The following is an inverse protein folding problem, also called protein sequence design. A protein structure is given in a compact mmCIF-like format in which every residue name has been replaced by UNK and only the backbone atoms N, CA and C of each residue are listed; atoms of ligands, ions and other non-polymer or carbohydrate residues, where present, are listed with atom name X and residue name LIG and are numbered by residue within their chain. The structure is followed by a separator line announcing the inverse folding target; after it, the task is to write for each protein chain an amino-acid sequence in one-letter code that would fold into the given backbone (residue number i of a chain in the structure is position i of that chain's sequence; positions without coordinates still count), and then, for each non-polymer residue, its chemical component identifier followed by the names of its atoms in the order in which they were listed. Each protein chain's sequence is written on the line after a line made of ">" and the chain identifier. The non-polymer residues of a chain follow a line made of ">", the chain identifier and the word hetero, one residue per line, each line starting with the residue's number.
data_IF_901466942525
#
_entry.id   IF_901466942525
#
_cell.length_a   1.000
_cell.length_b   1.000
_cell.length_c   1.000
_cell.angle_alpha   90.00
_cell.angle_beta   90.00
_cell.angle_gamma   90.00
#
_symmetry.space_group_name_H-M   'P 1'
#
loop_
_entity.id
_entity.type
_entity.pdbx_description
1 polymer ?
#
# COMPACT_ATOMS: atom_id res chain seq x y z
N UNK A 1 -5.60 -9.65 18.83
CA UNK A 1 -4.93 -10.30 17.51
C UNK A 1 -3.93 -9.30 17.75
N UNK A 2 -2.71 -9.09 16.91
CA UNK A 2 -1.69 -8.11 16.98
C UNK A 2 -0.99 -7.72 15.36
N UNK A 3 -1.03 -6.45 14.83
CA UNK A 3 -0.52 -6.26 13.42
C UNK A 3 0.61 -5.87 14.15
N UNK A 4 1.08 -6.40 12.39
CA UNK A 4 3.21 -5.41 12.43
C UNK A 4 2.33 -4.06 11.90
N UNK A 5 3.12 -2.85 12.58
CA UNK A 5 2.71 -1.53 12.07
C UNK A 5 4.58 -0.91 12.30
N UNK A 6 5.03 -0.69 10.99
CA UNK A 6 6.43 -0.80 11.12
C UNK A 6 6.21 0.44 11.28
N UNK A 7 7.43 1.24 12.15
CA UNK A 7 7.36 2.69 12.97
C UNK A 7 8.45 3.61 11.24
N UNK A 8 8.92 3.19 10.70
CA UNK A 8 9.76 3.56 9.56
C UNK A 8 9.08 4.18 8.75
N UNK A 9 7.46 3.52 8.22
CA UNK A 9 6.43 4.01 7.55
C UNK A 9 5.44 5.23 8.17
N UNK A 10 5.00 5.49 6.64
CA UNK A 10 3.47 6.46 6.96
C UNK A 10 2.06 5.43 6.39
N UNK A 11 0.95 5.87 7.02
CA UNK A 11 0.23 5.30 6.89
C UNK A 11 -1.06 6.29 6.39
N UNK A 12 -2.02 5.70 5.25
CA UNK A 12 -3.33 6.44 5.07
C UNK A 12 -4.66 5.62 6.07
N UNK A 13 -5.38 6.62 6.54
CA UNK A 13 -6.91 5.96 7.42
C UNK A 13 -7.56 4.90 6.75
N UNK A 14 -7.26 4.60 5.06
CA UNK A 14 -7.73 3.31 4.10
C UNK A 14 -6.71 2.13 4.19
N UNK A 15 -5.52 2.31 4.73
CA UNK A 15 -4.72 1.30 5.26
C UNK A 15 -4.22 0.81 4.29
N UNK A 16 -3.25 1.97 3.36
CA UNK A 16 -1.93 1.73 2.54
C UNK A 16 -1.25 2.55 3.53
N UNK A 17 0.17 1.66 2.99
CA UNK A 17 1.49 2.68 3.34
C UNK A 17 2.04 3.42 2.82
N UNK A 18 3.27 3.73 2.78
CA UNK A 18 4.12 4.51 2.23
C UNK A 18 5.09 4.35 2.95
N UNK A 19 6.42 4.01 2.42
CA UNK A 19 8.26 3.70 2.53
C UNK A 19 8.81 5.53 2.15
N UNK A 20 8.99 6.27 3.37
CA UNK A 20 9.58 7.65 3.06
C UNK A 20 10.93 7.38 2.36
N UNK A 21 11.77 6.73 2.38
CA UNK A 21 13.07 6.04 2.37
C UNK A 21 12.78 5.77 0.37
N UNK A 22 12.24 4.70 0.41
CA UNK A 22 12.16 4.07 -1.08
C UNK A 22 10.59 5.22 -2.00
N UNK A 23 10.41 5.23 -1.57
CA UNK A 23 9.22 5.47 -2.20
C UNK A 23 7.53 4.26 -2.79
N UNK A 24 7.94 3.02 -1.76
CA UNK A 24 7.56 2.37 -2.26
C UNK A 24 5.48 2.31 -1.30
N UNK A 25 5.05 1.76 -1.94
CA UNK A 25 3.61 1.59 -1.41
C UNK A 25 3.42 0.67 -1.76
N UNK A 26 2.39 -0.20 -0.42
CA UNK A 26 1.30 -1.57 -0.58
C UNK A 26 0.33 -0.60 0.50
N UNK A 27 -0.04 -2.21 0.79
CA UNK A 27 -1.94 -2.04 2.12
C UNK A 27 -0.66 -3.06 3.42
N UNK A 28 -1.72 -2.53 3.86
CA UNK A 28 -0.68 -2.72 5.63
C UNK A 28 -1.03 -4.30 5.95
N UNK A 29 -0.54 -4.93 7.31
CA UNK A 29 -1.09 -6.10 7.60
C UNK A 29 -2.79 -6.34 8.14
N UNK A 30 -3.10 -5.38 8.84
CA UNK A 30 -4.22 -5.60 9.03
C UNK A 30 -5.40 -5.13 7.96
N UNK A 31 -5.09 -5.11 6.85
CA UNK A 31 -5.27 -4.79 5.23
C UNK A 31 -5.59 -5.86 4.59
N UNK A 32 -4.58 -6.50 4.85
CA UNK A 32 -4.55 -7.82 4.28
C UNK A 32 -5.27 -8.88 4.89
N UNK A 33 -5.27 -8.77 6.22
CA UNK A 33 -6.41 -9.45 7.47
C UNK A 33 -7.21 -9.73 6.90
N UNK A 34 -8.24 -8.28 6.90
CA UNK A 34 -9.43 -8.00 6.48
C UNK A 34 -9.57 -8.37 4.98
N UNK A 35 -8.85 -8.66 4.34
CA UNK A 35 -9.59 -8.80 2.77
C UNK A 35 -9.28 -10.54 2.65
N UNK A 36 -8.65 -10.80 3.30
CA UNK A 36 -8.24 -13.02 3.44
C UNK A 36 -7.63 -13.07 1.97
N UNK A 37 -7.22 -14.21 1.48
CA UNK A 37 -6.04 -14.53 0.42
C UNK A 37 -6.22 -13.71 -0.93
N UNK A 38 -5.51 -13.06 -1.55
CA UNK A 38 -5.30 -12.08 -2.23
C UNK A 38 -4.97 -13.19 -3.47
N UNK A 39 -6.25 -13.10 -4.72
CA UNK A 39 -5.95 -13.94 -5.81
C UNK A 39 -5.85 -12.56 -6.93
N UNK A 40 -5.63 -11.84 -6.86
CA UNK A 40 -5.59 -10.98 -8.32
C UNK A 40 -5.25 -9.17 -7.88
N UNK A 41 -4.25 -8.92 -8.90
CA UNK A 41 -3.86 -7.64 -8.41
C UNK A 41 -3.72 -6.46 -9.52
N UNK A 42 -4.59 -5.46 -9.63
CA UNK A 42 -4.45 -4.44 -10.12
C UNK A 42 -3.69 -3.46 -10.40
N UNK A 43 -2.45 -2.97 -10.98
CA UNK A 43 -1.78 -2.23 -10.75
C UNK A 43 -1.55 -1.22 -12.02
N UNK A 44 -1.09 0.17 -11.71
CA UNK A 44 -1.09 1.12 -13.04
C UNK A 44 0.63 0.71 -13.44
N UNK A 45 0.95 1.38 -14.85
CA UNK A 45 1.88 1.48 -15.40
C UNK A 45 3.36 2.21 -14.66
N UNK A 46 4.55 2.10 -15.07
CA UNK A 46 5.08 2.92 -15.06
C UNK A 46 5.11 4.29 -15.55
N UNK A 47 5.76 5.13 -15.28
CA UNK A 47 5.44 6.77 -15.54
C UNK A 47 4.03 7.42 -15.86
N UNK A 48 2.79 6.31 -15.24
CA UNK A 48 1.49 7.10 -14.88
C UNK A 48 1.94 8.26 -13.31
N UNK A 49 1.32 8.89 -13.56
CA UNK A 49 1.08 9.95 -12.24
C UNK A 49 0.02 9.68 -11.26
N UNK A 50 0.51 9.62 -10.36
CA UNK A 50 -0.82 9.14 -9.06
C UNK A 50 -0.88 10.76 -8.16
N UNK A 51 -2.55 10.66 -8.37
CA UNK A 51 -2.56 12.24 -6.95
C UNK A 51 -3.06 11.70 -6.01
N UNK A 52 -2.73 12.06 -4.77
CA UNK A 52 -2.95 11.86 -3.29
C UNK A 52 -4.36 11.70 -3.08
N UNK A 53 -4.89 10.73 -2.44
CA UNK A 53 -6.30 10.31 -2.07
C UNK A 53 -6.57 9.76 -3.33
N UNK A 54 -5.99 9.75 -4.91
CA UNK A 54 -6.87 8.82 -6.20
C UNK A 54 -6.40 7.49 -5.58
N UNK A 55 -7.79 6.92 -6.71
CA UNK A 55 -7.66 5.35 -6.55
C UNK A 55 -6.87 5.36 -7.56
N UNK A 56 -5.53 4.15 -7.47
CA UNK A 56 -4.38 3.65 -8.42
C UNK A 56 -4.40 2.43 -8.88
N UNK A 57 -4.89 1.60 -7.80
CA UNK A 57 -5.18 0.05 -8.38
C UNK A 57 -6.29 -0.69 -7.79
N UNK A 58 -6.30 -2.19 -7.53
CA UNK A 58 -7.36 -3.19 -7.06
C UNK A 58 -6.77 -4.05 -6.46
N UNK A 59 -7.08 -4.42 -5.28
CA UNK A 59 -6.23 -5.76 -4.97
C UNK A 59 -7.47 -6.47 -4.92
N UNK A 60 -7.87 -7.70 -5.77
CA UNK A 60 -8.71 -8.95 -5.33
C UNK A 60 -8.36 -10.01 -4.46
N UNK A 61 -9.22 -10.39 -3.33
CA UNK A 61 -9.54 -11.49 -2.82
C UNK A 61 -10.40 -12.88 -2.88
N UNK A 62 -10.47 -13.92 -2.88
CA UNK A 62 -11.48 -14.55 -2.71
C UNK A 62 -12.88 -14.36 -2.52
N UNK A 63 -13.40 -13.49 -1.13
CA UNK A 63 -14.19 -13.01 -0.98
C UNK A 63 -14.66 -11.61 -0.88
N UNK A 64 -13.61 -10.27 -1.40
CA UNK A 64 -13.36 -9.30 -1.79
C UNK A 64 -12.97 -8.40 -2.45
N UNK A 65 -13.25 -6.88 -3.04
CA UNK A 65 -12.58 -6.19 -3.80
C UNK A 65 -12.56 -4.84 -3.15
N UNK A 66 -11.09 -4.67 -3.08
CA UNK A 66 -10.51 -3.22 -2.63
C UNK A 66 -9.90 -2.40 -3.50
N UNK A 67 -10.35 -1.26 -3.80
CA UNK A 67 -9.43 -0.09 -4.35
C UNK A 67 -8.59 0.42 -3.30
N UNK A 68 -7.44 0.81 -3.80
CA UNK A 68 -5.84 1.65 -3.34
C UNK A 68 -5.96 2.97 -3.85
N UNK A 69 -5.72 3.33 -2.76
CA UNK A 69 -5.30 5.08 -2.71
C UNK A 69 -4.13 5.29 -2.49
N UNK A 70 -3.74 6.22 -3.19
CA UNK A 70 -2.48 7.08 -3.34
C UNK A 70 -2.00 7.55 -2.22
N UNK A 71 -1.28 6.95 -0.89
CA UNK A 71 -1.33 7.35 -0.18
C UNK A 71 -0.57 9.38 -0.25
N UNK A 72 0.46 9.61 -1.40
CA UNK A 72 1.20 11.21 -1.73
C UNK A 72 1.08 10.77 -3.29
N UNK A 73 1.06 12.26 -3.88
CA UNK A 73 1.00 12.51 -5.24
C UNK A 73 2.27 12.39 -6.04
N UNK A 74 2.87 11.31 -7.09
CA UNK A 74 3.55 11.33 -7.46
C UNK A 74 3.36 10.96 -8.99
N UNK A 75 4.67 10.57 -9.25
CA UNK A 75 5.04 9.43 -10.57
C UNK A 75 5.56 7.57 -10.12
N UNK A 76 4.64 6.71 -10.64
CA UNK A 76 5.03 5.65 -10.63
C UNK A 76 6.01 5.39 -11.62
N UNK A 77 7.79 5.11 -10.55
CA UNK A 77 8.90 4.87 -11.08
C UNK A 77 9.14 2.99 -11.16
N UNK A 78 8.23 2.46 -10.29
CA UNK A 78 8.38 0.87 -10.79
C UNK A 78 7.34 0.00 -10.14
N UNK A 79 6.54 -0.96 -10.71
CA UNK A 79 5.54 -1.86 -10.25
C UNK A 79 6.20 -3.00 -9.75
N UNK A 80 5.69 -3.59 -8.52
CA UNK A 80 5.96 -5.15 -8.30
C UNK A 80 5.42 -6.24 -9.76
N UNK A 81 5.87 -6.20 -10.49
CA UNK A 81 5.37 -6.96 -11.12
C UNK A 81 5.46 -8.93 -10.94
N UNK A 82 5.93 -9.50 -9.77
CA UNK A 82 6.05 -10.42 -9.25
C UNK A 82 4.39 -10.62 -8.90
N UNK A 83 3.92 -10.16 -8.04
CA UNK A 83 2.37 -9.93 -7.79
C UNK A 83 1.63 -10.38 -9.22
N UNK A 84 2.06 -10.11 -10.37
CA UNK A 84 1.18 -10.80 -11.59
C UNK A 84 0.98 -12.94 -11.24
N UNK A 85 1.86 -13.03 -10.53
CA UNK A 85 2.14 -14.33 -10.83
C UNK A 85 2.09 -15.05 -9.25
N UNK A 86 2.24 -14.25 -8.38
CA UNK A 86 2.52 -14.65 -7.00
C UNK A 86 1.31 -13.44 -5.75
N UNK A 87 0.09 -13.36 -6.32
CA UNK A 87 -0.62 -11.94 -5.58
C UNK A 87 -0.24 -12.43 -4.21
N UNK A 88 -0.20 -13.59 -3.62
CA UNK A 88 -0.32 -14.02 -2.40
C UNK A 88 0.83 -13.55 -1.59
N UNK A 89 1.62 -12.95 -2.06
CA UNK A 89 2.90 -11.61 -1.47
C UNK A 89 2.24 -10.66 -0.84
N UNK A 90 1.20 -10.13 -1.04
CA UNK A 90 0.48 -9.41 -0.46
C UNK A 90 0.24 -9.71 1.05
N UNK A 91 -0.28 -11.23 1.38
CA UNK A 91 -0.93 -11.66 2.45
C UNK A 91 0.69 -12.25 3.04
N UNK A 92 1.55 -12.93 2.73
CA UNK A 92 2.56 -13.47 3.37
C UNK A 92 3.56 -11.84 3.98
N UNK A 93 4.09 -11.28 2.92
CA UNK A 93 5.01 -9.69 3.54
C UNK A 93 4.26 -8.52 2.89
N UNK A 94 3.54 -8.01 3.35
CA UNK A 94 2.87 -7.02 2.80
C UNK A 94 3.83 -5.30 3.29
N UNK A 95 4.76 -5.53 3.69
CA UNK A 95 6.20 -4.42 4.17
C UNK A 95 6.91 -4.99 3.12
N UNK A 96 7.38 -6.15 2.82
CA UNK A 96 8.21 -6.70 1.97
C UNK A 96 8.02 -6.76 0.49
N UNK A 97 8.01 -8.19 0.33
CA UNK A 97 7.89 -8.83 -0.95
C UNK A 97 6.70 -7.93 -1.82
N UNK A 98 5.56 -8.01 -0.92
CA UNK A 98 4.12 -7.94 -0.95
C UNK A 98 3.97 -6.50 -1.68
N UNK A 99 4.88 -5.14 -1.91
CA UNK A 99 4.78 -3.88 -1.86
C UNK A 99 4.17 -4.01 -3.27
N UNK A 100 3.38 -2.47 -4.21
CA UNK A 100 2.85 -2.57 -4.56
C UNK A 100 3.22 -1.89 -5.91
N UNK A 101 3.76 -1.10 -5.47
CA UNK A 101 4.03 0.45 -6.81
C UNK A 101 5.01 0.94 -5.82
N UNK A 102 6.25 2.00 -6.69
CA UNK A 102 7.35 2.45 -5.95
C UNK A 102 6.98 4.08 -6.34
N UNK A 103 6.85 4.84 -6.03
CA UNK A 103 6.95 6.18 -6.30
C UNK A 103 7.71 7.48 -6.34
N UNK A 104 8.17 8.57 -7.56
CA UNK A 104 8.93 9.74 -6.88
C UNK A 104 7.49 10.79 -6.51
N UNK A 105 7.91 10.98 -5.16
CA UNK A 105 7.06 11.90 -4.37
C UNK A 105 7.74 12.87 -3.84
N UNK A 106 6.99 14.09 -3.46
CA UNK A 106 7.76 14.97 -2.52
C UNK A 106 7.26 14.76 -1.11
N UNK A 107 8.22 15.28 -0.39
CA UNK A 107 8.54 14.70 1.10
C UNK A 107 6.74 15.48 1.53
N UNK A 108 6.56 16.83 1.34
CA UNK A 108 5.42 17.83 1.82
C UNK A 108 4.34 16.92 1.61
N UNK A 109 4.17 16.08 1.02
CA UNK A 109 2.95 15.02 0.75
C UNK A 109 2.35 14.34 1.77
N UNK A 110 3.82 14.01 2.84
CA UNK A 110 3.58 13.08 3.98
C UNK A 110 2.82 13.72 5.15
N UNK A 111 2.80 15.22 5.09
CA UNK A 111 1.91 15.89 6.13
C UNK A 111 0.71 15.34 6.50
N UNK A 112 -0.15 14.63 5.07
CA UNK A 112 -1.15 14.49 5.66
C UNK A 112 -1.79 12.74 6.11
N UNK A 113 -0.63 12.50 5.85
CA UNK A 113 -0.28 11.06 6.41
C UNK A 113 -0.32 10.96 8.00
N UNK A 114 -0.65 8.99 8.27
CA UNK A 114 -0.82 8.91 9.66
C UNK A 114 0.78 8.67 10.14
N UNK A 115 1.10 8.17 11.11
CA UNK A 115 2.41 7.61 11.49
C UNK A 115 1.93 7.02 12.08
N UNK A 116 3.14 5.97 12.69
CA UNK A 116 2.79 4.36 12.83
C UNK A 116 1.97 4.44 14.35
N UNK A 117 2.50 5.22 15.49
CA UNK A 117 1.00 5.47 16.23
C UNK A 117 -0.09 5.29 16.44
N UNK A 118 -0.57 6.74 15.13
CA UNK A 118 -1.40 7.22 15.43
C UNK A 118 -2.29 6.36 14.01
N UNK A 119 -1.55 5.48 12.87
CA UNK A 119 -2.31 4.30 12.38
C UNK A 119 -2.79 2.72 13.72
N UNK A 120 -1.72 2.79 14.14
CA UNK A 120 -2.10 1.42 15.26
C UNK A 120 -2.96 1.93 16.56
N UNK A 121 -3.45 2.90 16.64
CA UNK A 121 -4.47 3.54 17.73
C UNK A 121 -5.78 3.54 16.85
N UNK A 122 -5.72 3.93 15.80
CA UNK A 122 -7.23 3.57 14.50
C UNK A 122 -7.59 1.95 14.66
N UNK A 123 -6.23 1.14 14.42
CA UNK A 123 -7.01 -0.26 14.47
C UNK A 123 -7.20 -1.06 15.59
N UNK A 124 -6.72 -0.36 16.83
CA UNK A 124 -6.55 -0.96 17.98
C UNK A 124 -8.27 -1.30 18.84
#
# INVERSE_FOLDING_TARGET
>A
MSFDVPDDLQYLESHEWIDPETGRVGISDFAQDELGDVVFVELPGVGDDLEAGGEFGVVESIKAVSDIYAPVSGEVTAVNEDLADQPELVNEDPFGDGWLVELDFDDADLEDTLDADEYHDQIA
#
